data_IF_626366716956
#
_entry.id   IF_626366716956
#
_cell.length_a   1.000
_cell.length_b   1.000
_cell.length_c   1.000
_cell.angle_alpha   90.00
_cell.angle_beta   90.00
_cell.angle_gamma   90.00
#
_symmetry.space_group_name_H-M   'P 1'
#
loop_
_entity.id
_entity.type
_entity.pdbx_description
1 polymer ?
#
# COMPACT_ATOMS: atom_id res chain seq x y z
N UNK A 1 -3.72 19.68 3.01
CA UNK A 1 -2.54 18.50 2.70
C UNK A 1 -3.26 17.69 1.76
N UNK A 2 -2.16 17.20 0.75
CA UNK A 2 -2.60 16.46 -0.55
C UNK A 2 -2.37 14.92 0.33
N UNK A 3 -3.93 14.55 0.12
CA UNK A 3 -4.39 12.89 0.84
C UNK A 3 -5.28 12.38 -0.35
N UNK A 4 -4.85 10.59 -0.28
CA UNK A 4 -5.78 10.08 -0.89
C UNK A 4 -6.23 8.89 -0.34
N UNK A 5 -7.39 8.74 0.19
CA UNK A 5 -7.98 7.81 0.94
C UNK A 5 -7.81 6.12 0.49
N UNK A 6 -7.23 5.97 -1.01
CA UNK A 6 -6.90 4.48 -0.94
C UNK A 6 -6.05 5.19 -2.72
N UNK A 7 -4.85 4.78 -2.43
CA UNK A 7 -3.72 5.04 -4.28
C UNK A 7 -3.63 3.56 -5.22
N UNK A 8 -4.94 3.12 -5.48
CA UNK A 8 -4.61 1.65 -6.28
C UNK A 8 -3.87 1.82 -7.41
N UNK A 9 -3.23 3.03 -8.15
CA UNK A 9 -1.66 2.69 -8.80
C UNK A 9 -0.86 2.54 -8.17
N UNK A 10 -0.61 3.03 -6.69
CA UNK A 10 0.83 2.68 -5.88
C UNK A 10 0.42 1.32 -5.68
N UNK A 11 -0.85 0.50 -5.81
CA UNK A 11 -0.37 -1.44 -5.85
C UNK A 11 -0.44 -1.66 -7.20
N UNK A 12 -0.66 -1.14 -8.16
CA UNK A 12 -1.02 -1.70 -9.66
C UNK A 12 0.45 -1.70 -10.16
N UNK A 13 1.42 -0.82 -10.22
CA UNK A 13 2.75 -0.02 -9.73
C UNK A 13 3.73 -1.32 -9.80
N UNK A 14 3.86 -1.78 -8.36
CA UNK A 14 4.71 -3.01 -8.04
C UNK A 14 3.80 -3.85 -8.81
N UNK A 15 2.97 -4.10 -8.64
CA UNK A 15 1.75 -5.79 -9.39
C UNK A 15 2.17 -6.00 -11.21
N UNK A 16 2.83 -5.23 -11.85
CA UNK A 16 3.19 -5.14 -12.86
C UNK A 16 4.26 -4.82 -13.40
N UNK A 17 5.23 -4.62 -12.66
CA UNK A 17 6.40 -4.03 -12.51
C UNK A 17 7.38 -5.17 -12.53
N UNK A 18 8.24 -5.62 -13.31
CA UNK A 18 9.12 -6.71 -14.06
C UNK A 18 10.40 -6.59 -13.83
N UNK A 19 10.96 -5.23 -13.49
CA UNK A 19 12.29 -4.79 -13.35
C UNK A 19 12.79 -4.60 -12.05
N UNK A 20 12.00 -4.87 -11.18
CA UNK A 20 12.47 -4.61 -9.79
C UNK A 20 12.48 -3.47 -9.58
N UNK A 21 11.78 -2.24 -10.00
CA UNK A 21 11.83 -0.93 -9.72
C UNK A 21 11.20 -0.77 -8.12
N UNK A 22 11.82 0.64 -7.98
CA UNK A 22 11.39 0.80 -6.40
C UNK A 22 10.27 1.86 -6.40
N UNK A 23 9.26 1.75 -5.05
CA UNK A 23 7.83 2.26 -5.15
C UNK A 23 8.75 3.72 -4.14
N UNK A 24 7.77 4.57 -4.48
CA UNK A 24 7.92 6.04 -4.21
C UNK A 24 6.91 6.29 -3.34
N UNK A 25 6.18 6.69 -2.39
CA UNK A 25 5.07 6.55 -1.91
C UNK A 25 4.64 7.62 -0.78
N UNK A 26 3.47 8.48 -0.70
CA UNK A 26 3.55 9.52 -0.02
C UNK A 26 2.75 9.06 1.75
N UNK A 27 3.17 9.42 2.41
CA UNK A 27 3.08 9.18 3.71
C UNK A 27 1.07 9.01 4.00
N UNK A 28 0.50 10.30 3.41
CA UNK A 28 -0.56 10.54 3.57
C UNK A 28 -1.50 9.97 2.59
N UNK A 29 -1.34 8.81 1.96
CA UNK A 29 -2.00 7.90 1.19
C UNK A 29 -2.25 6.29 1.85
N UNK A 30 -3.88 6.24 1.80
CA UNK A 30 -3.97 5.26 2.47
C UNK A 30 -3.17 3.62 2.15
N UNK A 31 -2.79 3.77 1.26
CA UNK A 31 -2.00 2.46 0.60
C UNK A 31 -0.66 2.33 1.37
N UNK A 32 0.12 3.44 2.12
CA UNK A 32 0.96 3.28 2.77
C UNK A 32 0.98 2.35 3.88
N UNK A 33 -0.11 2.21 4.57
CA UNK A 33 -0.23 1.50 5.67
C UNK A 33 0.26 0.33 5.57
N UNK A 34 -0.11 -0.58 4.44
CA UNK A 34 0.32 -1.52 3.45
C UNK A 34 1.34 -1.43 3.37
N UNK A 35 1.86 -0.93 2.11
CA UNK A 35 2.91 -0.68 1.20
C UNK A 35 4.08 -0.18 1.91
N UNK A 36 3.83 1.09 2.87
CA UNK A 36 5.18 1.67 3.26
C UNK A 36 6.07 1.30 4.38
N UNK A 37 6.34 -0.61 4.50
CA UNK A 37 7.47 -0.89 5.41
C UNK A 37 8.42 -1.14 3.28
N UNK A 38 7.88 -1.38 2.91
CA UNK A 38 8.74 -1.35 2.01
C UNK A 38 9.10 -0.70 0.80
N UNK A 39 8.26 0.00 0.74
CA UNK A 39 8.62 1.24 -0.34
C UNK A 39 9.27 2.70 0.83
N UNK A 40 10.03 3.78 -0.13
CA UNK A 40 10.15 4.90 0.38
C UNK A 40 9.34 5.44 0.21
N UNK A 41 9.08 6.29 1.94
CA UNK A 41 8.21 6.99 2.05
C UNK A 41 8.34 8.60 2.14
N UNK A 42 7.61 9.37 1.78
CA UNK A 42 8.02 10.69 1.43
C UNK A 42 6.33 11.94 2.49
N UNK A 43 7.04 13.05 2.44
CA UNK A 43 6.23 13.57 3.22
C UNK A 43 5.49 14.62 2.25
N UNK A 44 4.17 14.82 1.99
CA UNK A 44 3.84 15.91 0.86
C UNK A 44 4.19 16.64 0.64
N UNK A 45 4.46 17.29 -0.56
CA UNK A 45 5.43 18.31 -1.07
C UNK A 45 6.72 18.67 -0.29
N UNK A 46 7.20 17.53 0.48
CA UNK A 46 8.83 17.55 0.32
C UNK A 46 9.66 17.29 -0.44
N UNK A 47 10.17 18.35 -1.40
CA UNK A 47 10.95 18.50 -2.40
C UNK A 47 12.19 17.64 -2.39
N UNK A 48 12.85 18.27 -0.79
CA UNK A 48 14.21 17.26 -0.62
C UNK A 48 13.95 15.88 -0.49
N UNK A 49 13.19 15.79 0.50
CA UNK A 49 12.89 14.05 0.70
C UNK A 49 12.51 13.41 -0.62
N UNK A 50 11.91 14.03 -1.56
CA UNK A 50 11.27 13.89 -2.82
C UNK A 50 12.16 12.91 -3.79
N UNK A 51 12.92 14.16 -3.92
CA UNK A 51 14.58 14.11 -4.38
C UNK A 51 15.87 13.03 -3.98
N UNK A 52 15.32 13.23 -2.47
CA UNK A 52 16.58 12.36 -1.94
C UNK A 52 16.23 10.82 -2.09
N UNK A 53 14.75 10.27 -1.87
CA UNK A 53 13.73 9.32 -2.12
C UNK A 53 14.01 8.80 -4.13
N UNK A 54 14.43 10.17 -5.00
CA UNK A 54 14.79 9.21 -6.14
C UNK A 54 15.70 8.95 -6.25
N UNK A 55 16.92 9.83 -5.61
CA UNK A 55 18.09 9.46 -5.93
C UNK A 55 18.51 8.13 -5.34
N UNK A 56 18.04 7.82 -4.23
CA UNK A 56 18.16 6.06 -3.37
C UNK A 56 17.50 5.33 -4.39
N UNK A 57 16.31 5.50 -5.11
CA UNK A 57 15.64 4.38 -5.41
C UNK A 57 16.56 4.45 -6.49
N UNK A 58 17.24 5.00 -7.77
CA UNK A 58 18.06 5.13 -8.54
C UNK A 58 19.22 4.03 -8.39
N UNK A 59 20.11 4.67 -7.53
CA UNK A 59 21.58 3.85 -6.88
C UNK A 59 21.07 3.07 -5.97
N UNK A 60 20.17 1.89 -5.39
CA UNK A 60 19.68 0.63 -4.54
C UNK A 60 19.98 -0.07 -5.45
N UNK A 61 20.99 -0.79 -4.69
CA UNK A 61 21.66 -2.36 -4.83
C UNK A 61 20.53 -3.20 -5.90
N UNK A 62 20.94 -3.81 -6.96
CA UNK A 62 19.90 -4.93 -7.69
C UNK A 62 19.24 -5.44 -6.53
N UNK A 63 19.92 -6.36 -5.76
CA UNK A 63 19.62 -7.55 -4.79
C UNK A 63 18.27 -6.84 -3.52
N UNK A 64 18.41 -5.38 -3.54
CA UNK A 64 17.89 -4.66 -2.28
C UNK A 64 16.32 -4.36 -3.13
N UNK A 65 16.48 -3.82 -4.19
CA UNK A 65 15.41 -3.38 -5.35
C UNK A 65 14.54 -4.98 -5.29
N UNK A 66 15.19 -6.24 -5.92
CA UNK A 66 14.50 -7.48 -5.93
C UNK A 66 13.63 -7.64 -4.47
N UNK A 67 14.35 -7.92 -3.64
CA UNK A 67 14.07 -7.76 -2.16
C UNK A 67 12.36 -7.11 -1.79
N UNK A 68 12.52 -5.61 -2.48
CA UNK A 68 11.35 -5.10 -2.23
C UNK A 68 10.24 -5.18 -3.10
N UNK A 69 10.85 -5.52 -4.43
CA UNK A 69 9.61 -5.66 -5.15
C UNK A 69 8.93 -7.22 -5.23
N UNK A 70 9.61 -8.05 -4.56
CA UNK A 70 8.96 -9.43 -4.42
C UNK A 70 8.05 -9.09 -2.74
N UNK A 71 8.32 -8.59 -1.83
CA UNK A 71 7.86 -8.15 -0.37
C UNK A 71 6.53 -7.18 -0.85
N UNK A 72 6.61 -6.01 -1.81
CA UNK A 72 5.55 -5.60 -2.36
C UNK A 72 4.27 -6.08 -2.77
N UNK A 73 4.65 -6.86 -4.08
CA UNK A 73 3.88 -8.50 -4.49
C UNK A 73 3.25 -8.92 -3.71
N UNK A 74 4.10 -9.69 -2.56
CA UNK A 74 3.74 -10.41 -1.75
C UNK A 74 2.21 -9.66 -0.89
N UNK A 75 2.68 -8.72 -0.40
CA UNK A 75 1.45 -7.95 0.23
C UNK A 75 0.72 -7.61 -0.19
N UNK A 76 0.39 -7.27 -1.21
CA UNK A 76 -0.62 -7.03 -2.37
C UNK A 76 -1.83 -8.39 -2.49
N UNK A 77 -0.70 -9.14 -2.93
CA UNK A 77 -1.79 -10.34 -3.13
C UNK A 77 -2.44 -11.00 -2.01
N UNK A 78 -1.92 -10.79 -0.91
CA UNK A 78 -2.37 -11.20 0.11
C UNK A 78 -4.23 -10.34 0.76
N UNK A 79 -3.69 -9.58 0.53
CA UNK A 79 -4.83 -8.22 0.71
C UNK A 79 -5.33 -7.92 -0.81
N UNK A 80 -5.83 -8.70 -1.51
CA UNK A 80 -6.41 -8.53 -2.70
C UNK A 80 -7.96 -8.30 -2.69
N UNK A 81 -8.42 -7.94 -4.25
CA UNK A 81 -10.00 -7.05 -3.77
C UNK A 81 -10.89 -8.48 -3.15
N UNK A 82 -10.91 -9.44 -3.68
CA UNK A 82 -11.67 -10.34 -2.82
C UNK A 82 -11.60 -10.38 -1.41
N UNK A 83 -10.73 -10.97 -0.97
CA UNK A 83 -10.17 -10.50 0.74
C UNK A 83 -11.19 -9.41 1.08
N UNK A 84 -10.86 -8.16 0.46
CA UNK A 84 -11.75 -6.92 1.29
C UNK A 84 -13.07 -6.77 0.68
N UNK A 85 -13.41 -7.33 -0.36
CA UNK A 85 -15.13 -7.41 -0.25
C UNK A 85 -15.75 -8.68 1.03
N UNK A 86 -14.85 -9.83 0.92
CA UNK A 86 -15.34 -10.59 2.09
C UNK A 86 -15.11 -10.01 3.61
N UNK A 87 -14.37 -9.36 4.00
CA UNK A 87 -13.99 -8.07 4.97
C UNK A 87 -15.42 -7.55 5.22
N UNK A 88 -15.88 -6.70 4.19
CA UNK A 88 -16.77 -6.00 4.28
C UNK A 88 -18.08 -6.63 4.86
N UNK A 89 -18.65 -7.81 4.09
CA UNK A 89 -19.64 -8.54 4.26
C UNK A 89 -19.59 -9.03 5.30
N UNK A 90 -18.65 -9.71 5.96
CA UNK A 90 -18.43 -10.31 7.12
C UNK A 90 -18.71 -9.20 8.26
N UNK A 91 -18.18 -7.99 8.46
CA UNK A 91 -18.19 -7.33 9.17
C UNK A 91 -19.77 -6.70 8.80
N UNK A 92 -20.43 -6.43 7.96
CA UNK A 92 -21.95 -6.16 7.93
C UNK A 92 -22.96 -7.74 8.62
N UNK A 93 -22.47 -8.93 8.19
CA UNK A 93 -23.48 -9.48 9.16
C UNK A 93 -23.54 -9.38 10.39
N UNK A 94 -21.75 -9.62 11.08
CA UNK A 94 -21.37 -8.76 12.62
C UNK A 94 -22.48 -7.72 13.16
N UNK A 95 -22.32 -6.86 12.54
CA UNK A 95 -22.66 -5.64 12.76
C UNK A 95 -24.49 -5.88 12.50
N UNK A 96 -25.58 -6.37 11.64
CA UNK A 96 -26.72 -6.91 11.89
C UNK A 96 -27.04 -7.66 13.18
N UNK A 97 -26.00 -8.70 13.37
CA UNK A 97 -26.14 -9.84 14.27
C UNK A 97 -26.46 -9.21 16.00
N UNK A 98 -25.27 -8.27 16.20
CA UNK A 98 -25.17 -7.33 17.15
C UNK A 98 -26.26 -6.59 17.47
N UNK A 99 -27.06 -5.96 16.22
CA UNK A 99 -28.55 -5.11 16.46
C UNK A 99 -29.69 -5.89 17.45
N UNK A 100 -29.59 -7.20 16.76
CA UNK A 100 -30.76 -8.03 16.63
C UNK A 100 -30.64 -8.45 18.19
N UNK A 101 -29.61 -8.66 18.75
CA UNK A 101 -29.05 -9.44 20.22
C UNK A 101 -29.83 -8.26 21.36
N UNK A 102 -29.29 -6.96 20.59
CA UNK A 102 -29.60 -5.51 21.82
C UNK A 102 -31.03 -5.20 21.74
N UNK A 103 -31.48 -5.75 20.58
CA UNK A 103 -32.85 -5.71 20.36
C UNK A 103 -34.23 -6.68 21.40
N UNK A 104 -33.26 -7.66 21.55
CA UNK A 104 -33.83 -8.41 22.64
C UNK A 104 -33.78 -8.70 24.05
#
# INVERSE_FOLDING_TARGET
AVIDGMNLVAKEGPTVNNRDGVLILSETIGACEQLGPDALTVAPADLEGTTQALYTALTMPPDERNKRAISLKKSIEEHDVTNWLLHVLEDTVNLVQEQSEKAT
#
